data_IF_709586989576
#
_entry.id   IF_709586989576
#
_cell.length_a   1.000
_cell.length_b   1.000
_cell.length_c   1.000
_cell.angle_alpha   90.00
_cell.angle_beta   90.00
_cell.angle_gamma   90.00
#
_symmetry.space_group_name_H-M   'P 1'
#
loop_
_entity.id
_entity.type
_entity.pdbx_description
1 polymer ?
#
# COMPACT_ATOMS: atom_id res chain seq x y z
N UNK A 1 -7.46 29.86 2.31
CA UNK A 1 -8.22 29.38 1.58
C UNK A 1 -6.96 28.45 0.59
N UNK A 2 -7.01 26.82 0.51
CA UNK A 2 -6.27 26.19 -0.10
C UNK A 2 -6.15 26.57 -1.44
N UNK A 3 -5.16 26.57 -2.15
CA UNK A 3 -5.02 26.93 -3.75
C UNK A 3 -4.49 25.43 -4.51
N UNK A 4 -5.45 24.61 -4.97
CA UNK A 4 -5.42 23.24 -5.57
C UNK A 4 -4.02 23.69 -6.39
N UNK A 5 -3.56 24.71 -7.09
CA UNK A 5 -2.26 24.58 -7.69
C UNK A 5 -0.75 24.40 -6.75
N UNK A 6 -0.94 24.22 -5.67
CA UNK A 6 -0.22 24.42 -4.69
C UNK A 6 0.25 22.99 -4.02
N UNK A 7 -0.71 21.50 -4.96
CA UNK A 7 -0.39 20.57 -4.23
C UNK A 7 0.36 19.56 -5.56
N UNK A 8 1.32 19.23 -5.12
CA UNK A 8 2.42 18.53 -6.24
C UNK A 8 1.70 16.90 -5.86
N UNK A 9 1.46 16.34 -4.86
CA UNK A 9 1.59 15.10 -4.15
C UNK A 9 0.11 14.27 -3.45
N UNK A 10 -0.06 13.21 -4.96
CA UNK A 10 -1.32 12.71 -4.38
C UNK A 10 -1.36 11.72 -3.91
N UNK A 11 -2.30 11.34 -2.97
CA UNK A 11 -1.92 9.95 -1.75
C UNK A 11 -3.64 9.20 -2.03
N UNK A 12 -3.78 8.47 -2.53
CA UNK A 12 -4.83 7.84 -2.28
C UNK A 12 -4.79 6.29 -1.57
N UNK A 13 -5.67 6.68 -0.57
CA UNK A 13 -6.30 5.32 -0.14
C UNK A 13 -7.45 4.37 -0.18
N UNK A 14 -7.78 3.19 -0.15
CA UNK A 14 -8.71 2.30 -0.80
C UNK A 14 -9.99 2.46 1.12
N UNK A 15 -9.41 2.52 1.87
CA UNK A 15 -10.49 2.70 2.65
C UNK A 15 -10.18 3.31 3.66
N UNK A 16 -11.39 3.69 4.80
CA UNK A 16 -11.41 4.47 6.00
C UNK A 16 -10.11 4.27 7.08
N UNK A 17 -9.86 2.93 6.89
CA UNK A 17 -8.91 2.80 8.09
C UNK A 17 -7.47 3.34 7.44
N UNK A 18 -7.34 3.23 6.25
CA UNK A 18 -6.08 4.14 5.95
C UNK A 18 -6.08 5.38 5.23
N UNK A 19 -7.35 5.65 5.11
CA UNK A 19 -7.39 7.32 5.33
C UNK A 19 -7.15 7.87 6.48
N UNK A 20 -7.39 7.74 7.47
CA UNK A 20 -7.48 8.05 8.76
C UNK A 20 -6.01 7.89 9.16
N UNK A 21 -5.37 7.07 9.19
CA UNK A 21 -3.65 6.59 9.30
C UNK A 21 -3.09 7.65 8.82
N UNK A 22 -3.49 7.66 7.17
CA UNK A 22 -2.61 8.95 6.27
C UNK A 22 -2.76 10.37 6.58
N UNK A 23 -3.74 10.85 7.48
CA UNK A 23 -4.42 11.88 7.89
C UNK A 23 -3.80 11.90 9.05
N UNK A 24 -3.00 10.96 9.83
CA UNK A 24 -2.48 11.40 11.43
C UNK A 24 -1.17 11.46 10.93
N UNK A 25 -0.45 11.11 10.02
CA UNK A 25 0.54 11.44 9.85
C UNK A 25 1.14 12.83 9.13
N UNK A 26 0.18 13.52 8.54
CA UNK A 26 0.23 14.87 8.32
C UNK A 26 1.02 15.58 9.40
N UNK A 27 1.99 16.53 8.98
CA UNK A 27 2.49 17.54 9.82
C UNK A 27 1.89 18.79 10.19
N UNK A 28 0.69 19.07 9.30
CA UNK A 28 -0.03 20.24 9.05
C UNK A 28 -0.91 19.47 8.18
N UNK A 29 -2.47 19.78 8.78
CA UNK A 29 -3.62 19.68 7.94
C UNK A 29 -3.76 21.20 7.71
N UNK A 30 -4.21 21.27 6.18
CA UNK A 30 -4.87 22.62 5.76
C UNK A 30 -6.34 22.61 6.02
N UNK A 31 -6.72 23.53 5.34
CA UNK A 31 -8.51 23.65 5.36
C UNK A 31 -9.03 22.97 4.18
N UNK A 32 -10.34 22.72 4.14
CA UNK A 32 -10.99 22.06 3.37
C UNK A 32 -10.85 22.78 1.94
N UNK A 33 -10.70 22.00 0.89
CA UNK A 33 -10.68 22.37 -0.52
C UNK A 33 -11.88 23.43 -0.96
N UNK A 34 -12.12 24.82 -1.16
CA UNK A 34 -13.19 25.76 -1.20
C UNK A 34 -14.11 25.56 -2.63
N UNK A 35 -13.41 24.44 -3.52
CA UNK A 35 -13.73 24.20 -5.18
C UNK A 35 -13.35 23.34 -5.44
N UNK A 36 -13.87 22.21 -6.27
CA UNK A 36 -13.21 20.87 -6.51
C UNK A 36 -14.22 21.11 -7.77
N UNK A 37 -13.30 20.31 -8.71
CA UNK A 37 -14.25 19.81 -10.51
C UNK A 37 -15.79 19.46 -10.34
N UNK A 38 -16.49 20.00 -11.39
CA UNK A 38 -17.59 19.82 -11.42
C UNK A 38 -18.20 18.42 -10.97
N UNK A 39 -17.90 17.17 -11.11
CA UNK A 39 -18.02 15.95 -11.54
C UNK A 39 -17.25 14.69 -10.13
N UNK A 40 -16.09 15.59 -10.03
CA UNK A 40 -15.69 15.13 -8.52
C UNK A 40 -15.95 14.59 -7.59
N UNK A 41 -16.30 13.81 -7.45
CA UNK A 41 -17.32 12.90 -5.93
C UNK A 41 -16.22 12.75 -4.53
N UNK A 42 -14.71 12.70 -4.77
CA UNK A 42 -13.80 12.02 -4.10
C UNK A 42 -14.22 13.32 -2.42
N UNK A 43 -13.81 12.79 -1.85
CA UNK A 43 -13.36 13.16 -0.58
C UNK A 43 -12.09 13.64 -0.44
N UNK A 44 -11.75 14.66 0.01
CA UNK A 44 -10.11 15.05 0.18
C UNK A 44 -9.54 15.87 1.59
N UNK A 45 -8.24 15.26 2.23
CA UNK A 45 -8.25 15.75 3.37
C UNK A 45 -6.65 16.59 2.51
N UNK A 46 -6.24 17.93 3.11
CA UNK A 46 -5.40 18.66 2.53
C UNK A 46 -4.44 18.59 3.94
N UNK A 47 -3.15 18.93 3.18
CA UNK A 47 -2.43 18.73 4.57
C UNK A 47 -0.78 19.12 3.85
N UNK A 48 0.23 19.34 4.50
CA UNK A 48 1.63 19.16 4.51
C UNK A 48 2.44 17.90 5.10
N UNK A 49 3.88 17.29 4.24
CA UNK A 49 4.33 16.60 5.21
C UNK A 49 6.44 17.08 4.71
N UNK A 50 6.50 17.49 5.67
CA UNK A 50 8.29 17.98 5.50
C UNK A 50 8.06 19.30 4.65
N UNK A 51 8.29 19.32 3.34
CA UNK A 51 8.10 20.47 2.62
C UNK A 51 7.19 20.46 1.11
N UNK A 52 6.36 19.24 1.06
CA UNK A 52 5.38 19.08 0.56
C UNK A 52 4.28 19.34 0.77
N UNK A 53 3.02 19.60 0.06
CA UNK A 53 1.53 19.42 0.35
C UNK A 53 1.04 18.55 -0.84
N UNK A 54 0.24 17.87 0.00
CA UNK A 54 -0.05 16.46 -0.05
C UNK A 54 -1.78 16.76 -0.16
N UNK A 55 -2.15 16.40 -1.31
CA UNK A 55 -3.67 15.88 -0.99
C UNK A 55 -3.89 14.17 -1.07
N UNK A 56 -4.59 14.15 -0.34
CA UNK A 56 -5.17 12.71 0.23
C UNK A 56 -6.61 12.44 -0.04
N UNK A 57 -7.23 11.69 -0.72
CA UNK A 57 -8.57 10.93 -0.76
C UNK A 57 -8.52 9.45 -0.34
N UNK A 58 -9.75 9.28 -0.65
CA UNK A 58 -10.21 8.02 0.25
C UNK A 58 -11.48 7.35 -1.15
N UNK A 59 -11.69 5.91 -1.49
CA UNK A 59 -12.21 5.66 -2.40
C UNK A 59 -13.67 5.63 -1.54
N UNK A 60 -14.81 5.70 -2.67
CA UNK A 60 -15.99 5.60 -1.78
C UNK A 60 -16.54 5.02 -0.84
N UNK A 61 -17.20 4.70 -0.32
CA UNK A 61 -17.61 3.92 1.16
C UNK A 61 -18.35 3.18 0.25
N UNK A 62 -18.00 1.25 0.62
CA UNK A 62 -18.58 -0.34 0.18
C UNK A 62 -17.56 -0.11 -1.43
N UNK A 63 -16.85 0.69 -1.97
CA UNK A 63 -15.97 0.78 -3.27
C UNK A 63 -14.41 -0.01 -3.06
N UNK A 64 -14.14 -0.97 -3.96
CA UNK A 64 -12.66 -1.04 -3.43
C UNK A 64 -12.30 -1.86 -5.43
N UNK A 65 -11.15 -1.84 -5.07
CA UNK A 65 -10.53 -2.32 -6.78
C UNK A 65 -10.19 -1.42 -7.35
N UNK A 66 -9.61 -1.80 -8.51
CA UNK A 66 -9.21 -1.17 -9.72
C UNK A 66 -9.55 -0.08 -10.10
N UNK A 67 -10.57 -0.11 -10.79
CA UNK A 67 -11.93 0.79 -11.23
C UNK A 67 -11.82 2.08 -10.50
N UNK A 68 -12.67 1.85 -9.37
CA UNK A 68 -12.63 2.69 -8.69
C UNK A 68 -11.53 3.34 -8.03
N UNK A 69 -10.64 2.69 -7.98
CA UNK A 69 -9.10 3.86 -7.53
C UNK A 69 -8.61 4.64 -8.67
N UNK A 70 -9.01 3.88 -10.31
CA UNK A 70 -8.77 4.81 -11.50
C UNK A 70 -9.71 5.75 -11.65
N UNK A 71 -10.74 6.02 -11.19
CA UNK A 71 -11.66 6.61 -10.96
C UNK A 71 -11.17 8.02 -9.95
N UNK A 72 -11.47 8.09 -8.46
CA UNK A 72 -10.50 8.77 -7.49
C UNK A 72 -9.55 9.50 -8.49
N UNK A 73 -8.40 8.72 -8.69
CA UNK A 73 -7.77 9.38 -9.45
C UNK A 73 -7.61 10.45 -10.92
N UNK A 74 -8.44 9.82 -11.08
CA UNK A 74 -8.84 10.65 -12.69
C UNK A 74 -9.31 11.83 -11.68
N UNK A 75 -10.27 12.24 -10.95
CA UNK A 75 -11.29 13.06 -10.54
C UNK A 75 -10.03 14.12 -10.09
N UNK A 76 -9.32 13.30 -9.06
CA UNK A 76 -8.20 14.40 -8.76
C UNK A 76 -7.15 14.93 -8.98
N UNK A 77 -6.52 14.18 -10.10
CA UNK A 77 -5.96 15.10 -11.33
C UNK A 77 -6.63 16.49 -12.16
N UNK A 78 -8.23 16.38 -12.14
CA UNK A 78 -9.29 17.33 -12.41
C UNK A 78 -9.11 18.83 -11.55
N UNK A 79 -9.19 17.97 -10.37
CA UNK A 79 -9.21 18.98 -8.73
C UNK A 79 -8.04 19.98 -8.78
N UNK A 80 -6.60 19.07 -8.64
CA UNK A 80 -5.81 18.99 -8.57
C UNK A 80 -4.40 18.64 -9.40
N UNK A 81 -4.51 20.17 -10.72
CA UNK A 81 -3.55 19.81 -11.38
C UNK A 81 -2.23 20.20 -11.30
N UNK A 82 -1.85 20.38 -10.43
CA UNK A 82 -0.82 20.27 -10.09
C UNK A 82 0.33 19.18 -9.66
N UNK A 83 -0.29 17.79 -9.66
CA UNK A 83 0.20 16.68 -9.46
C UNK A 83 0.71 16.55 -10.33
N UNK A 84 2.11 15.96 -9.43
CA UNK A 84 3.22 15.58 -10.19
C UNK A 84 3.42 13.86 -10.11
N UNK A 85 3.29 13.53 -8.92
CA UNK A 85 3.22 12.44 -8.35
C UNK A 85 2.18 11.69 -7.38
N UNK A 86 2.41 10.23 -7.37
CA UNK A 86 1.38 9.89 -6.64
C UNK A 86 1.89 9.04 -5.71
N UNK A 87 1.17 8.50 -4.61
CA UNK A 87 1.10 7.40 -3.93
C UNK A 87 -0.16 6.63 -3.32
N UNK A 88 -0.02 5.12 -3.37
CA UNK A 88 -1.23 4.35 -3.56
C UNK A 88 -0.76 3.76 -2.23
N UNK A 89 -1.14 3.91 -0.78
CA UNK A 89 -1.03 3.42 0.77
C UNK A 89 -1.96 3.21 1.35
N UNK A 90 -1.74 1.98 2.00
CA UNK A 90 -2.46 1.16 2.78
C UNK A 90 -2.43 -0.18 3.11
N UNK A 91 -3.09 -0.92 3.22
CA UNK A 91 -2.93 -2.33 3.71
C UNK A 91 -3.03 -3.65 2.49
N UNK A 92 -2.21 -4.55 2.54
CA UNK A 92 -2.62 -5.54 1.76
C UNK A 92 -1.84 -7.04 3.02
N UNK A 93 -2.29 -8.17 1.99
CA UNK A 93 -1.91 -9.48 2.83
C UNK A 93 -0.53 -9.93 2.05
N UNK A 94 0.31 -10.00 3.06
CA UNK A 94 1.75 -10.51 2.73
C UNK A 94 1.64 -12.03 2.31
N UNK A 95 2.66 -12.75 1.96
CA UNK A 95 2.97 -13.36 1.19
C UNK A 95 4.62 -14.04 1.70
N UNK A 96 4.72 -14.06 2.83
CA UNK A 96 5.83 -14.97 3.28
C UNK A 96 6.47 -16.29 2.80
N UNK A 97 8.19 -16.02 2.47
CA UNK A 97 8.58 -17.08 1.90
C UNK A 97 9.83 -17.27 2.76
N UNK A 98 10.93 -18.52 2.24
CA UNK A 98 11.97 -18.78 2.85
C UNK A 98 13.31 -18.24 2.81
N UNK A 99 12.81 -16.76 1.35
CA UNK A 99 13.98 -15.55 1.10
C UNK A 99 12.86 -14.10 2.26
N UNK A 100 11.52 -14.35 2.14
CA UNK A 100 11.21 -13.15 2.82
C UNK A 100 10.44 -13.41 3.94
N UNK A 101 10.53 -13.19 5.42
CA UNK A 101 10.21 -13.16 6.59
C UNK A 101 8.98 -12.39 7.02
N UNK A 102 8.31 -11.93 5.99
CA UNK A 102 6.79 -11.35 5.80
C UNK A 102 6.08 -11.73 7.07
N UNK A 103 5.84 -10.20 8.30
CA UNK A 103 5.13 -10.67 9.32
C UNK A 103 3.94 -9.58 9.68
N UNK A 104 2.58 -9.48 10.14
CA UNK A 104 1.83 -8.07 10.79
C UNK A 104 2.57 -7.53 11.03
N UNK A 105 2.15 -6.45 10.62
CA UNK A 105 2.87 -4.69 10.29
C UNK A 105 3.78 -4.39 9.39
N UNK A 106 4.54 -5.40 9.12
CA UNK A 106 5.84 -5.21 7.93
C UNK A 106 4.59 -4.43 6.80
N UNK A 107 6.15 -3.76 6.50
CA UNK A 107 5.72 -2.93 5.12
C UNK A 107 6.36 -3.22 4.48
N UNK A 108 5.54 -3.54 2.84
CA UNK A 108 6.07 -3.78 1.55
C UNK A 108 5.47 -2.96 0.65
N UNK A 109 7.13 -2.51 0.09
CA UNK A 109 6.71 -1.37 -1.00
C UNK A 109 7.32 -2.08 -2.28
N UNK A 110 6.56 -1.58 -3.44
CA UNK A 110 6.56 -1.97 -4.77
C UNK A 110 7.67 -1.26 -5.53
N UNK A 111 8.78 -2.41 -5.85
CA UNK A 111 9.84 -2.39 -6.35
C UNK A 111 10.27 -3.22 -7.58
N UNK A 112 10.67 -2.28 -8.86
CA UNK A 112 10.61 -3.20 -10.34
C UNK A 112 11.95 -4.13 -9.73
N UNK A 113 11.79 -5.48 -10.17
CA UNK A 113 12.82 -6.41 -10.40
C UNK A 113 12.54 -7.49 -11.63
N UNK A 114 13.33 -8.68 -11.97
CA UNK A 114 12.90 -9.06 -13.08
C UNK A 114 12.47 -8.84 -14.13
N UNK A 115 12.13 -7.65 -14.64
CA UNK A 115 11.45 -7.15 -15.80
C UNK A 115 10.13 -6.64 -15.93
N UNK A 116 9.49 -6.75 -14.48
CA UNK A 116 8.31 -6.36 -14.08
C UNK A 116 8.48 -4.60 -13.48
N UNK A 117 7.42 -3.86 -13.12
CA UNK A 117 7.66 -2.18 -12.53
C UNK A 117 7.63 -1.82 -11.33
N UNK A 118 7.21 -3.55 -11.05
CA UNK A 118 6.74 -3.76 -9.03
C UNK A 118 5.27 -3.91 -8.85
N UNK A 119 4.46 -3.71 -9.47
CA UNK A 119 3.13 -4.16 -9.50
C UNK A 119 2.89 -5.77 -10.90
N UNK A 120 2.22 -6.67 -10.15
CA UNK A 120 1.94 -7.15 -11.19
C UNK A 120 0.67 -7.76 -11.31
N UNK A 121 -0.33 -7.70 -12.44
CA UNK A 121 -2.04 -7.73 -11.78
C UNK A 121 -2.04 -9.53 -12.57
N UNK A 122 -2.21 -9.93 -11.53
CA UNK A 122 -2.59 -11.40 -11.77
C UNK A 122 -3.81 -12.17 -12.59
N UNK A 123 -4.73 -11.09 -12.31
CA UNK A 123 -6.39 -11.23 -13.03
C UNK A 123 -6.52 -11.11 -14.60
N UNK A 124 -5.30 -10.48 -14.80
CA UNK A 124 -5.54 -9.68 -16.11
C UNK A 124 -4.23 -10.28 -17.09
N UNK A 125 -5.27 -11.33 -18.44
CA UNK A 125 -5.05 -12.61 -19.20
C UNK A 125 -5.66 -12.84 -19.82
N UNK A 126 -5.05 -14.20 -20.36
CA UNK A 126 -5.51 -14.95 -21.34
C UNK A 126 -5.72 -16.27 -20.49
N UNK A 127 -7.15 -17.07 -20.49
CA UNK A 127 -7.13 -18.49 -20.26
C UNK A 127 -7.30 -19.08 -21.57
N UNK A 128 -6.90 -20.24 -21.90
CA UNK A 128 -6.24 -20.94 -23.20
C UNK A 128 -6.48 -22.31 -22.55
N UNK A 129 -7.49 -23.43 -23.07
CA UNK A 129 -7.61 -24.64 -22.92
C UNK A 129 -6.54 -25.64 -22.74
N UNK A 130 -6.57 -26.37 -21.43
CA UNK A 130 -5.54 -27.12 -20.89
C UNK A 130 -4.04 -26.34 -20.69
N UNK A 131 -3.87 -24.98 -20.45
CA UNK A 131 -3.07 -24.39 -20.15
C UNK A 131 -2.84 -23.48 -18.84
N UNK A 132 -2.15 -22.80 -18.11
CA UNK A 132 -2.12 -22.17 -17.49
C UNK A 132 -2.86 -20.95 -17.93
N UNK A 133 -3.34 -19.96 -16.82
CA UNK A 133 -3.32 -18.57 -17.06
C UNK A 133 -2.25 -17.63 -17.63
N UNK A 134 -1.84 -16.86 -18.25
CA UNK A 134 -1.10 -16.30 -19.30
C UNK A 134 -1.40 -14.82 -18.95
N UNK A 135 -0.44 -14.38 -18.10
CA UNK A 135 -0.99 -12.93 -17.55
C UNK A 135 -0.25 -12.22 -18.91
N UNK A 136 -0.94 -10.85 -19.67
CA UNK A 136 -1.19 -10.05 -20.81
C UNK A 136 -0.38 -8.67 -20.49
N UNK A 137 -0.61 -8.10 -19.44
CA UNK A 137 -0.84 -6.64 -19.09
C UNK A 137 0.50 -6.86 -18.91
N UNK A 138 1.14 -5.09 -18.77
CA UNK A 138 2.02 -4.48 -18.52
C UNK A 138 1.65 -3.18 -17.98
N UNK A 139 2.43 -3.03 -15.98
CA UNK A 139 2.28 -1.86 -15.25
C UNK A 139 3.20 -1.11 -15.51
N UNK A 140 3.72 -0.08 -15.66
CA UNK A 140 4.89 1.02 -15.47
C UNK A 140 5.29 0.82 -13.95
N UNK A 141 6.54 1.15 -14.38
CA UNK A 141 7.30 1.48 -12.48
C UNK A 141 7.32 2.60 -11.99
N UNK A 142 7.07 2.65 -10.87
CA UNK A 142 7.26 4.15 -9.82
C UNK A 142 8.11 4.87 -10.56
N UNK A 143 7.80 6.47 -10.84
CA UNK A 143 9.01 7.43 -11.09
C UNK A 143 10.00 7.13 -10.48
N UNK A 144 11.20 7.91 -11.05
CA UNK A 144 12.78 7.82 -10.67
C UNK A 144 12.80 8.62 -9.85
N UNK A 145 12.52 9.42 -9.29
CA UNK A 145 12.09 10.50 -8.09
C UNK A 145 11.45 9.76 -7.05
N UNK A 146 10.86 9.09 -7.00
CA UNK A 146 10.49 7.88 -5.91
C UNK A 146 11.22 6.64 -5.61
N UNK A 147 11.90 5.81 -6.90
CA UNK A 147 12.69 5.11 -7.11
C UNK A 147 14.03 5.39 -6.20
N UNK A 148 14.52 6.62 -6.55
CA UNK A 148 15.69 7.23 -5.87
C UNK A 148 15.60 7.29 -4.47
N UNK A 149 14.65 7.86 -4.03
CA UNK A 149 14.43 8.32 -2.56
C UNK A 149 14.36 6.87 -1.90
N UNK A 150 13.07 6.04 -2.46
CA UNK A 150 13.42 4.71 -2.04
C UNK A 150 14.53 4.09 -1.88
N UNK A 151 15.38 4.47 -2.69
CA UNK A 151 17.35 3.72 -2.58
C UNK A 151 17.94 4.47 -1.37
N UNK A 152 17.48 5.55 -1.32
CA UNK A 152 18.48 6.53 -0.06
C UNK A 152 17.95 5.81 1.39
N UNK A 153 16.39 6.14 1.23
CA UNK A 153 15.83 6.02 2.11
C UNK A 153 15.89 4.50 2.96
N UNK A 154 16.21 3.36 2.04
CA UNK A 154 16.65 1.79 2.41
C UNK A 154 17.51 2.03 2.60
N UNK A 155 18.47 2.66 2.14
CA UNK A 155 20.24 2.68 2.48
C UNK A 155 20.53 3.01 4.43
N UNK A 156 19.62 4.52 4.13
CA UNK A 156 19.80 4.80 5.58
C UNK A 156 18.98 3.92 6.77
N UNK A 157 17.92 3.18 6.58
CA UNK A 157 16.89 2.48 7.58
C UNK A 157 18.32 1.09 7.58
N UNK A 158 18.64 0.96 6.74
CA UNK A 158 20.32 -0.22 6.92
C UNK A 158 21.18 0.15 7.91
N UNK A 159 21.35 0.92 7.66
CA UNK A 159 22.53 1.87 8.84
C UNK A 159 22.13 2.25 9.97
N UNK A 160 20.88 2.84 10.20
CA UNK A 160 20.53 3.61 11.35
C UNK A 160 19.30 2.96 11.62
N UNK A 161 18.74 2.09 11.38
CA UNK A 161 17.11 1.80 11.15
C UNK A 161 15.62 2.64 11.52
N UNK A 162 14.80 2.58 12.12
CA UNK A 162 13.73 3.11 12.27
C UNK A 162 13.02 3.94 13.27
N UNK A 163 12.12 4.37 13.28
CA UNK A 163 11.60 4.96 14.98
C UNK A 163 10.15 4.66 14.57
N UNK A 164 9.52 3.83 13.63
CA UNK A 164 8.06 3.60 13.16
C UNK A 164 6.78 3.10 14.48
N UNK A 165 7.68 2.28 15.58
CA UNK A 165 6.80 1.69 16.67
C UNK A 165 6.63 3.45 17.45
N UNK A 166 7.99 4.28 18.10
CA UNK A 166 7.77 5.01 18.48
C UNK A 166 6.73 6.27 18.09
N UNK A 167 7.38 6.40 16.47
CA UNK A 167 6.08 7.62 15.99
C UNK A 167 4.96 6.94 15.99
N UNK A 168 4.42 6.27 16.24
CA UNK A 168 3.02 5.55 16.09
C UNK A 168 2.53 5.69 17.19
N UNK A 169 3.51 5.19 18.57
CA UNK A 169 2.96 5.02 19.86
C UNK A 169 2.58 6.86 20.48
N UNK A 170 3.58 7.99 19.22
CA UNK A 170 3.26 9.51 19.69
C UNK A 170 2.47 9.98 18.86
N UNK A 171 1.63 9.61 17.81
CA UNK A 171 0.55 9.18 17.11
C UNK A 171 -0.70 9.22 18.16
N UNK A 172 -0.54 7.85 18.47
CA UNK A 172 -1.68 7.57 19.09
C UNK A 172 -1.89 7.98 20.64
N UNK A 173 -0.90 8.71 21.25
CA UNK A 173 -0.91 9.38 22.31
C UNK A 173 -1.88 10.92 22.25
N UNK A 174 -1.25 11.45 21.80
CA UNK A 174 -1.89 12.93 20.81
C UNK A 174 -3.35 12.10 20.24
N UNK A 175 -3.53 11.33 20.07
CA UNK A 175 -4.82 10.83 19.78
C UNK A 175 -5.82 9.37 20.51
N UNK A 176 -5.80 9.84 20.72
CA UNK A 176 -6.35 8.67 22.18
C UNK A 176 -7.36 7.49 21.72
N UNK A 177 -8.58 8.38 20.53
CA UNK A 177 -9.75 7.67 19.78
C UNK A 177 -9.46 6.50 19.26
N UNK A 178 -7.65 6.76 18.43
CA UNK A 178 -7.28 5.95 17.46
C UNK A 178 -6.82 4.50 18.12
N UNK A 179 -6.38 4.87 19.45
CA UNK A 179 -5.96 3.73 20.19
C UNK A 179 -6.43 2.28 20.12
N UNK A 180 -7.89 2.27 20.39
CA UNK A 180 -9.01 0.86 19.61
C UNK A 180 -8.36 0.76 18.77
N UNK A 181 -8.22 1.18 17.69
CA UNK A 181 -8.27 0.17 16.21
C UNK A 181 -6.69 0.31 15.92
N UNK A 182 -5.67 1.10 15.96
CA UNK A 182 -4.63 1.41 15.71
C UNK A 182 -3.54 0.63 16.19
N UNK A 183 -3.56 0.87 17.72
CA UNK A 183 -2.69 -0.03 18.63
C UNK A 183 -2.22 -1.00 17.85
N UNK A 184 -0.84 -1.49 18.04
CA UNK A 184 -0.05 -2.70 17.26
C UNK A 184 -0.34 -3.77 18.47
N UNK A 185 -1.35 -4.79 17.71
CA UNK A 185 -1.95 -6.11 18.20
C UNK A 185 -0.67 -7.24 19.29
N UNK A 186 -1.24 -7.63 19.94
CA UNK A 186 -0.36 -7.88 20.65
C UNK A 186 0.67 -9.47 20.16
N UNK A 187 1.93 -9.16 20.38
CA UNK A 187 2.89 -10.53 19.91
C UNK A 187 2.42 -11.45 19.69
N UNK A 188 1.22 -12.63 20.18
CA UNK A 188 0.97 -14.18 19.94
C UNK A 188 -0.16 -13.70 18.50
N UNK A 189 -0.66 -12.30 18.19
CA UNK A 189 -1.64 -12.59 17.48
C UNK A 189 -0.69 -12.75 15.89
N UNK A 190 -0.05 -12.46 15.84
CA UNK A 190 0.92 -12.84 14.69
C UNK A 190 0.81 -14.42 14.32
N UNK A 191 0.05 -14.73 13.39
CA UNK A 191 0.04 -16.40 13.20
C UNK A 191 0.10 -16.23 12.29
N UNK A 192 0.90 -17.62 11.48
CA UNK A 192 1.30 -17.80 10.23
C UNK A 192 0.83 -19.93 10.36
N UNK A 193 -0.14 -20.08 9.99
CA UNK A 193 -0.32 -21.29 9.40
C UNK A 193 -0.03 -22.13 8.08
N UNK A 194 -0.02 -23.48 8.46
CA UNK A 194 0.63 -24.29 7.15
C UNK A 194 -0.26 -23.61 5.74
N UNK A 195 0.23 -24.04 4.85
CA UNK A 195 -0.68 -23.08 3.63
C UNK A 195 -1.86 -24.33 3.87
N UNK A 196 -1.56 -25.29 3.77
CA UNK A 196 -2.97 -26.41 3.79
C UNK A 196 -3.93 -26.90 5.06
N UNK A 197 -3.75 -25.49 5.74
CA UNK A 197 -4.85 -25.83 6.78
C UNK A 197 -5.67 -24.37 6.59
N UNK A 198 -6.71 -24.90 6.21
CA UNK A 198 -7.78 -23.78 5.48
C UNK A 198 -8.97 -23.64 7.04
N UNK A 199 -9.01 -22.08 7.34
CA UNK A 199 -9.84 -21.88 8.05
C UNK A 199 -11.13 -21.57 7.35
N UNK A 200 -13.02 -22.49 8.24
CA UNK A 200 -13.79 -22.33 7.52
C UNK A 200 -14.43 -20.84 7.49
N UNK A 201 -14.89 -21.18 6.59
CA UNK A 201 -15.48 -19.74 6.23
C UNK A 201 -16.59 -19.32 7.22
N UNK A 202 -17.16 -17.69 7.85
CA UNK A 202 -18.10 -18.00 8.25
C UNK A 202 -17.94 -17.55 9.72
N UNK A 203 -17.08 -18.50 10.34
CA UNK A 203 -16.88 -18.54 11.89
C UNK A 203 -16.29 -17.07 12.22
N UNK A 204 -17.14 -16.95 13.32
CA UNK A 204 -17.09 -15.42 14.30
C UNK A 204 -15.63 -16.12 15.43
N UNK A 205 -15.56 -17.02 15.63
CA UNK A 205 -14.37 -17.22 16.69
C UNK A 205 -13.23 -16.81 16.33
N UNK A 206 -12.07 -16.82 17.04
CA UNK A 206 -10.80 -16.61 16.30
C UNK A 206 -10.07 -17.57 15.64
N UNK A 207 -9.05 -17.36 14.82
CA UNK A 207 -8.30 -18.71 14.11
C UNK A 207 -7.37 -19.79 15.49
N UNK A 208 -7.06 -19.49 16.44
CA UNK A 208 -7.00 -19.87 17.55
C UNK A 208 -7.59 -20.53 17.77
N UNK A 209 -8.82 -20.58 17.87
CA UNK A 209 -10.10 -21.31 18.87
C UNK A 209 -10.57 -22.22 17.78
N UNK A 210 -10.46 -21.69 16.54
CA UNK A 210 -11.22 -22.74 15.35
C UNK A 210 -10.04 -23.93 14.32
N UNK A 211 -8.57 -23.33 14.43
CA UNK A 211 -8.05 -23.78 13.86
C UNK A 211 -6.47 -24.83 14.49
N UNK A 212 -6.59 -23.89 16.39
CA UNK A 212 -6.07 -24.39 17.07
C UNK A 212 -4.72 -23.71 17.14
N UNK A 213 -3.78 -24.30 18.31
CA UNK A 213 -2.19 -23.36 18.58
C UNK A 213 -1.50 -24.47 18.48
N UNK A 214 -1.50 -25.68 18.00
CA UNK A 214 0.01 -27.07 17.87
C UNK A 214 0.85 -26.06 16.86
N UNK A 215 2.13 -26.59 17.48
CA UNK A 215 3.38 -26.31 16.93
C UNK A 215 3.22 -26.65 15.05
N UNK A 216 2.39 -27.90 15.29
CA UNK A 216 2.38 -28.37 13.92
C UNK A 216 1.97 -28.04 12.84
N UNK A 217 0.90 -26.55 13.45
CA UNK A 217 0.06 -26.37 12.11
C UNK A 217 0.73 -24.74 11.98
N UNK A 218 1.24 -24.44 12.65
CA UNK A 218 1.82 -22.96 12.45
C UNK A 218 3.23 -23.40 12.04
N UNK A 219 3.81 -22.21 10.72
CA UNK A 219 5.39 -22.29 10.74
C UNK A 219 5.77 -21.48 11.56
N UNK A 220 7.10 -22.22 12.05
CA UNK A 220 7.76 -21.94 13.00
C UNK A 220 8.80 -20.92 12.48
N UNK A 221 8.92 -19.99 13.58
CA UNK A 221 9.26 -18.46 12.87
C UNK A 221 10.46 -17.85 14.58
N UNK A 222 11.61 -17.42 13.72
CA UNK A 222 12.41 -16.84 15.40
C UNK A 222 12.05 -16.01 15.57
N UNK A 223 12.36 -15.57 16.58
CA UNK A 223 11.75 -13.90 17.26
C UNK A 223 12.55 -13.19 16.65
N UNK A 224 12.37 -11.74 16.16
CA UNK A 224 13.29 -10.65 15.57
C UNK A 224 14.16 -10.01 17.03
N UNK A 225 15.28 -10.04 17.01
CA UNK A 225 16.39 -9.54 17.52
C UNK A 225 16.52 -8.04 17.51
N UNK A 226 17.21 -7.22 18.47
CA UNK A 226 17.28 -6.13 18.20
C UNK A 226 17.94 -5.63 16.98
N UNK A 227 18.69 -6.54 16.26
CA UNK A 227 19.79 -6.27 14.60
C UNK A 227 18.53 -6.15 13.87
N UNK A 228 17.29 -6.67 14.10
CA UNK A 228 16.02 -7.08 13.04
C UNK A 228 15.32 -5.23 13.01
N UNK A 229 15.03 -4.97 12.18
CA UNK A 229 13.83 -4.01 12.02
C UNK A 229 12.36 -4.97 12.31
N UNK A 230 12.07 -4.05 13.39
CA UNK A 230 10.38 -4.07 13.65
C UNK A 230 9.61 -3.16 13.76
N UNK A 231 8.75 -3.08 13.09
CA UNK A 231 8.68 -3.55 11.70
C UNK A 231 9.25 -3.88 10.52
N UNK A 232 9.36 -4.77 9.81
CA UNK A 232 10.42 -4.89 8.49
C UNK A 232 9.81 -4.13 7.06
N UNK A 233 11.06 -3.54 6.79
CA UNK A 233 10.78 -3.36 5.11
C UNK A 233 10.49 -3.78 4.08
N UNK A 234 10.13 -4.17 3.14
CA UNK A 234 10.42 -5.49 2.19
C UNK A 234 10.42 -4.66 0.55
N UNK A 235 10.93 -4.85 -0.18
CA UNK A 235 10.95 -4.29 -1.50
C UNK A 235 10.85 -5.16 -2.75
N UNK A 236 9.87 -5.16 -3.10
CA UNK A 236 9.94 -6.33 -4.62
C UNK A 236 8.18 -5.99 -5.29
N UNK A 237 7.89 -7.35 -5.64
CA UNK A 237 6.36 -7.41 -6.35
C UNK A 237 5.34 -7.32 -5.61
N UNK A 238 4.27 -6.69 -5.71
CA UNK A 238 2.75 -6.46 -5.43
C UNK A 238 2.08 -6.93 -6.27
N UNK A 239 1.57 -7.82 -5.96
CA UNK A 239 0.04 -8.96 -6.53
C UNK A 239 -1.10 -7.78 -6.94
N UNK A 240 -1.83 -7.47 -8.40
CA UNK A 240 -2.88 -6.78 -8.09
C UNK A 240 -4.59 -7.06 -9.06
N UNK A 241 -5.24 -7.61 -8.35
CA UNK A 241 -6.68 -7.79 -8.97
C UNK A 241 -8.01 -7.30 -8.58
N UNK A 242 -8.81 -7.57 -9.40
CA UNK A 242 -10.37 -7.33 -8.82
C UNK A 242 -10.52 -8.14 -7.55
N UNK A 243 -9.75 -9.52 -7.22
CA UNK A 243 -10.45 -10.45 -6.60
C UNK A 243 -9.93 -10.75 -5.30
N UNK A 244 -10.14 -10.66 -3.96
CA UNK A 244 -9.30 -11.02 -2.48
C UNK A 244 -8.62 -12.02 -2.66
N UNK A 245 -7.58 -12.07 -2.70
CA UNK A 245 -6.71 -13.82 -1.90
C UNK A 245 -6.93 -14.20 -0.98
N UNK A 246 -7.54 -15.19 -0.68
CA UNK A 246 -7.63 -16.06 0.32
C UNK A 246 -7.14 -17.60 0.19
N UNK A 247 -6.10 -17.81 -0.50
CA UNK A 247 -5.81 -19.13 -1.23
C UNK A 247 -4.40 -19.07 -1.05
N UNK A 248 -4.20 -19.71 0.49
CA UNK A 248 -2.14 -19.80 0.89
C UNK A 248 -1.69 -20.95 -0.11
N UNK A 249 -2.30 -21.77 -1.13
CA UNK A 249 -1.75 -22.59 -2.45
C UNK A 249 -1.46 -21.87 -3.61
N UNK A 250 -2.85 -20.73 -4.29
CA UNK A 250 -2.14 -19.99 -4.90
C UNK A 250 -1.25 -18.50 -4.46
N UNK A 251 -1.48 -18.43 -3.47
CA UNK A 251 -0.19 -17.39 -3.16
C UNK A 251 1.12 -18.11 -2.97
N UNK A 252 1.28 -19.08 -2.56
CA UNK A 252 2.73 -19.32 -2.40
C UNK A 252 3.08 -19.59 -3.96
N UNK A 253 2.26 -20.23 -4.83
CA UNK A 253 2.69 -20.92 -5.86
C UNK A 253 3.10 -19.29 -6.87
N UNK A 254 2.59 -18.07 -6.45
CA UNK A 254 2.45 -16.97 -7.09
C UNK A 254 4.13 -15.99 -6.35
N UNK A 255 4.13 -16.51 -5.57
CA UNK A 255 5.20 -15.85 -4.47
C UNK A 255 6.73 -16.67 -5.14
N UNK A 256 6.46 -18.00 -5.25
CA UNK A 256 7.21 -18.98 -5.73
C UNK A 256 7.99 -18.39 -7.54
N UNK A 257 6.91 -18.29 -8.02
CA UNK A 257 6.82 -17.85 -9.58
C UNK A 257 7.57 -17.25 -9.89
N UNK A 258 7.07 -15.95 -9.43
CA UNK A 258 6.75 -14.55 -9.89
C UNK A 258 7.27 -13.76 -8.57
N UNK A 259 7.55 -14.01 -7.51
CA UNK A 259 8.68 -13.15 -6.34
C UNK A 259 7.30 -12.17 -6.08
N UNK A 260 5.90 -12.88 -5.85
CA UNK A 260 4.97 -11.38 -5.07
C UNK A 260 5.15 -11.73 -3.58
N UNK A 261 5.44 -10.45 -2.63
CA UNK A 261 5.73 -10.48 -1.68
C UNK A 261 4.39 -9.74 -1.24
N UNK A 262 3.43 -9.08 -1.41
CA UNK A 262 2.43 -8.57 -1.39
C UNK A 262 1.11 -8.56 -2.16
N UNK A 263 -0.19 -8.56 -1.75
CA UNK A 263 -1.68 -9.04 -2.57
C UNK A 263 -1.88 -7.45 -2.46
N UNK A 264 -2.64 -6.89 -3.00
CA UNK A 264 -3.71 -5.73 -2.68
C UNK A 264 -4.92 -5.98 -4.14
N UNK A 265 -5.51 -4.80 -3.92
CA UNK A 265 -6.71 -4.86 -5.01
C UNK A 265 -7.06 -3.31 -5.99
N UNK A 266 -5.89 -2.66 -5.75
CA UNK A 266 -5.91 -1.08 -6.45
C UNK A 266 -5.01 -0.51 -7.34
N UNK A 267 -3.87 -1.28 -6.78
CA UNK A 267 -2.86 -0.06 -7.69
C UNK A 267 -2.30 -1.25 -9.46
N UNK A 268 -3.11 -1.78 -9.95
CA UNK A 268 -3.16 -1.97 -11.27
C UNK A 268 -4.04 -0.73 -11.75
N UNK A 269 -4.76 -0.55 -11.87
CA UNK A 269 -5.77 1.06 -11.74
C UNK A 269 -4.58 1.73 -11.82
N UNK A 270 -4.06 2.52 -11.44
CA UNK A 270 -3.33 3.34 -11.01
C UNK A 270 -1.99 3.52 -11.87
N UNK A 271 -0.98 2.90 -12.02
CA UNK A 271 0.50 2.44 -12.20
C UNK A 271 0.69 3.29 -13.84
N UNK A 272 -0.47 3.03 -14.86
CA UNK A 272 -0.37 3.31 -16.19
C UNK A 272 -0.95 4.60 -16.28
N UNK A 273 -1.50 5.09 -15.55
CA UNK A 273 -2.53 6.63 -15.49
C UNK A 273 -2.17 7.79 -14.19
N UNK A 274 -1.30 7.14 -13.34
CA UNK A 274 -1.57 8.02 -11.92
C UNK A 274 0.01 7.42 -11.50
N UNK A 275 1.51 8.07 -11.95
CA UNK A 275 2.36 7.25 -11.51
C UNK A 275 2.75 7.20 -10.13
N UNK A 276 2.83 6.20 -9.17
CA UNK A 276 2.76 6.51 -8.05
C UNK A 276 3.77 5.43 -7.54
N UNK A 277 4.07 5.39 -5.99
CA UNK A 277 4.72 3.89 -5.43
C UNK A 277 3.42 3.82 -4.62
N UNK A 278 3.63 2.26 -4.53
CA UNK A 278 2.69 1.22 -3.54
C UNK A 278 3.47 0.85 -2.13
N UNK A 279 2.81 1.50 -1.27
CA UNK A 279 3.03 0.81 0.00
C UNK A 279 2.04 0.47 0.43
N UNK A 280 2.49 -0.78 1.35
CA UNK A 280 1.05 -1.80 1.89
C UNK A 280 1.53 -2.32 3.24
N UNK A 281 1.04 -2.20 4.24
CA UNK A 281 1.19 -2.25 5.55
C UNK A 281 0.54 -3.59 5.96
N UNK A 282 1.15 -4.53 6.14
CA UNK A 282 0.90 -6.09 5.75
C UNK A 282 -0.49 -6.49 7.20
N UNK A 283 -1.70 -6.83 6.53
CA UNK A 283 -2.41 -7.19 8.08
C UNK A 283 -3.24 -8.49 7.92
N UNK A 284 -2.60 -9.49 7.07
CA UNK A 284 -2.84 -10.73 6.81
C UNK A 284 -1.81 -11.39 5.94
N UNK A 285 -2.13 -12.86 5.81
CA UNK A 285 -1.17 -13.93 4.74
C UNK A 285 -1.96 -14.01 3.62
N UNK A 286 -2.66 -13.52 3.39
CA UNK A 286 -3.75 -13.28 1.68
C UNK A 286 -4.06 -14.97 2.27
N UNK A 287 -4.46 -15.43 3.15
CA UNK A 287 -5.18 -16.79 3.17
C UNK A 287 -6.74 -16.93 3.64
N UNK A 288 -7.14 -18.10 4.01
CA UNK A 288 -8.58 -18.09 4.52
C UNK A 288 -8.26 -17.71 6.12
N UNK A 289 -7.26 -17.47 7.22
CA UNK A 289 -6.96 -16.63 8.12
C UNK A 289 -7.24 -15.46 8.38
N UNK A 290 -7.56 -14.61 7.10
CA UNK A 290 -7.46 -12.80 7.24
C UNK A 290 -9.02 -12.95 8.17
N UNK A 291 -8.11 -11.76 8.84
CA UNK A 291 -9.06 -11.03 9.97
C UNK A 291 -8.81 -9.53 9.69
N UNK A 292 -9.56 -8.84 10.84
CA UNK A 292 -9.41 -6.92 10.91
C UNK A 292 -8.70 -6.67 11.77
N UNK A 293 -7.84 -7.67 13.26
CA UNK A 293 -7.20 -7.17 13.81
C UNK A 293 -5.98 -6.34 13.38
N UNK A 294 -4.86 -6.57 12.48
CA UNK A 294 -3.92 -5.57 12.26
C UNK A 294 -4.11 -4.54 11.06
N UNK A 295 -5.26 -4.47 10.50
CA UNK A 295 -5.46 -3.62 9.43
C UNK A 295 -5.11 -1.57 9.98
N UNK A 296 -5.44 -1.61 11.04
CA UNK A 296 -5.16 -0.31 12.08
C UNK A 296 -3.78 -0.12 11.96
N UNK A 297 -2.92 -1.02 12.91
CA UNK A 297 -1.32 -0.83 12.84
C UNK A 297 -0.76 -0.98 11.33
N UNK A 298 -1.58 -2.12 10.66
CA UNK A 298 -0.48 -1.88 9.33
C UNK A 298 -1.04 -0.99 8.70
N UNK A 299 -1.73 0.16 8.67
CA UNK A 299 -2.04 1.22 8.29
C UNK A 299 -1.52 2.43 8.80
N UNK A 300 -1.38 2.04 10.26
CA UNK A 300 -0.13 3.06 10.46
C UNK A 300 1.41 2.85 10.15
N UNK A 301 1.61 1.95 9.89
CA UNK A 301 3.50 0.99 9.86
C UNK A 301 3.83 1.71 7.96
N UNK A 302 2.37 1.91 7.53
CA UNK A 302 2.29 2.23 5.93
C UNK A 302 2.63 3.42 5.74
N UNK A 303 1.56 4.16 6.34
CA UNK A 303 1.17 5.76 6.22
C UNK A 303 3.26 6.30 6.78
N UNK A 304 3.59 5.79 7.88
CA UNK A 304 5.04 6.25 8.28
C UNK A 304 5.96 6.19 7.61
N UNK A 305 5.77 5.29 6.21
CA UNK A 305 7.17 4.70 5.62
C UNK A 305 6.68 6.11 4.25
N UNK A 306 5.87 6.22 4.17
CA UNK A 306 5.20 7.06 3.45
C UNK A 306 5.33 8.63 3.52
N UNK A 307 5.35 9.32 4.81
CA UNK A 307 5.84 9.62 5.30
C UNK A 307 7.25 10.17 5.54
N UNK A 308 8.12 9.48 5.84
CA UNK A 308 9.90 9.45 5.46
C UNK A 308 10.21 9.47 4.40
N UNK A 309 9.22 8.55 3.41
CA UNK A 309 9.96 8.58 1.67
C UNK A 309 9.70 10.29 1.23
N UNK A 310 8.72 10.75 1.87
CA UNK A 310 8.25 12.14 1.62
C UNK A 310 9.37 13.18 2.15
N UNK A 311 9.70 13.28 3.06
CA UNK A 311 10.96 13.59 3.84
C UNK A 311 12.18 13.77 3.21
N UNK A 312 12.54 12.50 2.56
CA UNK A 312 13.29 12.08 1.58
C UNK A 312 13.74 13.05 0.38
N UNK A 313 12.20 12.91 -0.24
CA UNK A 313 12.39 13.84 -1.18
C UNK A 313 12.68 15.46 -1.05
N UNK A 314 13.67 15.95 -1.66
CA UNK A 314 14.10 17.47 -1.90
C UNK A 314 12.92 18.04 -2.74
N UNK A 315 12.07 19.20 -1.69
CA UNK A 315 10.95 19.89 -3.82
C UNK A 315 10.90 20.00 -4.46
N UNK A 316 12.32 20.81 -5.16
CA UNK A 316 12.72 20.98 -6.40
C UNK A 316 13.20 19.63 -7.19
N UNK A 317 12.50 18.35 -6.64
CA UNK A 317 12.68 17.19 -6.96
C UNK A 317 11.44 16.77 -7.60
N UNK A 318 10.39 16.65 -6.59
CA UNK A 318 9.43 17.01 -7.29
C UNK A 318 8.43 17.97 -8.39
N UNK A 319 9.14 19.48 -7.84
CA UNK A 319 8.72 20.50 -8.86
C UNK A 319 9.19 20.38 -10.42
N UNK A 320 10.42 19.30 -10.45
CA UNK A 320 10.63 18.90 -11.62
C UNK A 320 10.18 17.94 -12.71
N UNK A 321 9.62 17.31 -12.06
CA UNK A 321 8.64 16.24 -12.51
C UNK A 321 7.35 16.64 -13.43
N UNK A 322 7.23 16.00 -14.77
CA UNK A 322 5.99 16.79 -15.33
C UNK A 322 4.85 16.48 -14.55
N UNK A 323 3.45 17.43 -14.89
CA UNK A 323 2.53 17.34 -14.15
C UNK A 323 1.68 15.88 -14.96
N UNK A 324 1.07 15.36 -14.11
CA UNK A 324 0.15 14.01 -14.47
C UNK A 324 -0.31 14.24 -15.65
N UNK A 325 -0.97 15.25 -15.53
CA UNK A 325 -2.59 15.50 -16.68
C UNK A 325 -1.79 16.20 -17.60
N UNK A 326 -0.62 16.75 -17.99
CA UNK A 326 0.10 16.60 -19.12
C UNK A 326 0.16 16.05 -19.53
N UNK A 327 0.83 14.89 -19.48
CA UNK A 327 1.61 13.92 -19.74
C UNK A 327 0.16 12.73 -20.50
N UNK A 328 -0.46 12.34 -19.76
CA UNK A 328 -2.23 12.22 -20.01
C UNK A 328 -2.51 12.70 -21.46
N UNK A 329 -2.28 13.55 -21.05
CA UNK A 329 -2.55 14.69 -22.68
C UNK A 329 -2.21 14.63 -24.06
N UNK A 330 -0.98 14.15 -23.86
CA UNK A 330 -0.05 13.66 -25.20
C UNK A 330 -0.24 12.58 -25.60
N UNK A 331 -0.95 11.49 -25.01
CA UNK A 331 -1.03 10.18 -25.50
C UNK A 331 -2.41 10.15 -26.19
N UNK A 332 -2.89 11.29 -26.52
CA UNK A 332 -4.18 11.32 -27.77
C UNK A 332 -4.04 11.49 -29.18
N UNK A 333 -2.60 11.85 -29.56
CA UNK A 333 -2.53 12.61 -31.07
C UNK A 333 -2.45 11.02 -31.66
N UNK A 334 -3.62 10.36 -32.88
CA UNK A 334 -3.96 9.58 -33.71
C UNK A 334 -2.18 9.28 -34.50
N UNK A 335 -1.45 8.18 -34.37
CA UNK A 335 -0.93 7.89 -35.65
C UNK A 335 -1.69 7.91 -37.14
N UNK A 336 -1.72 8.48 -37.63
CA UNK A 336 -2.08 8.65 -39.38
C UNK A 336 -1.10 7.54 -40.02
#
# INVERSE_FOLDING_TARGET
MSNPEDYAIGWICAISTEYVAAQAFLDEKHGIPSNVSRHDNNDYTLGRIGQHNVVIAVLPDGEYGIASAASVARDMLHSFPNIRIGLMVGIGGGAPSGSHDIRLGDIVVSAPRDGMGGIFQYDFGKTIQNQSFQATGFLNQPPTVLRTAMAGLRSQHESEGHEYEATICEILNKKPRLRKKYTRPGPNSDRLYQSDIVHPENDSNSCQIVCGDDAKILVPRLKRTEDDDNPAIHYGIIASANQLMKDAIMRDKLASERGVLCFEMEAAGLMNQFPCLVIRGICDYSDSHKNKEWQGYAAMTAAAYAKDLLYRIPLNKVEAEQKIKDTLSHGQTPVN
#
